data_IF_814830087261
#
_entry.id   IF_814830087261
#
_cell.length_a   1.000
_cell.length_b   1.000
_cell.length_c   1.000
_cell.angle_alpha   90.00
_cell.angle_beta   90.00
_cell.angle_gamma   90.00
#
_symmetry.space_group_name_H-M   'P 1'
#
loop_
_entity.id
_entity.type
_entity.pdbx_description
1 polymer ?
#
# COMPACT_ATOMS: atom_id res chain seq x y z
N UNK A 1 8.88 -18.01 29.87
CA UNK A 1 7.77 -17.27 28.69
C UNK A 1 8.17 -17.41 27.80
N UNK A 2 7.90 -17.34 26.39
CA UNK A 2 8.29 -17.05 25.05
C UNK A 2 8.49 -15.62 24.66
N UNK A 3 9.88 -15.40 24.31
CA UNK A 3 10.21 -13.91 23.89
C UNK A 3 9.51 -13.77 22.53
N UNK A 4 9.03 -14.35 21.73
CA UNK A 4 8.26 -14.42 20.40
C UNK A 4 6.83 -15.00 20.32
N UNK A 5 6.09 -13.96 20.26
CA UNK A 5 4.72 -13.84 19.72
C UNK A 5 4.23 -14.40 17.65
N UNK A 6 3.87 -15.61 17.81
CA UNK A 6 3.74 -15.88 16.43
C UNK A 6 2.44 -15.90 16.21
N UNK A 7 1.63 -15.78 17.38
CA UNK A 7 -0.13 -15.02 16.76
C UNK A 7 -0.10 -13.95 16.42
N UNK A 8 0.88 -13.06 16.33
CA UNK A 8 0.71 -11.70 15.89
C UNK A 8 2.34 -11.52 15.01
N UNK A 9 2.41 -11.79 14.17
CA UNK A 9 3.18 -11.54 13.04
C UNK A 9 3.31 -9.45 12.51
N UNK A 10 4.60 -9.52 12.37
CA UNK A 10 4.90 -8.16 11.63
C UNK A 10 4.55 -8.41 10.50
N UNK A 11 4.13 -6.76 10.10
CA UNK A 11 3.52 -6.63 8.47
C UNK A 11 4.26 -5.75 8.01
N UNK A 12 5.44 -5.62 8.73
CA UNK A 12 5.97 -4.33 8.28
C UNK A 12 6.77 -4.07 6.98
N UNK A 13 7.16 -5.29 6.84
CA UNK A 13 7.79 -6.31 5.06
C UNK A 13 7.12 -7.39 4.96
N UNK A 14 6.52 -7.42 4.30
CA UNK A 14 5.77 -8.73 3.88
C UNK A 14 6.69 -8.82 1.80
N UNK A 15 7.45 -9.55 2.13
CA UNK A 15 7.87 -9.91 0.32
C UNK A 15 7.18 -11.04 -0.36
N UNK A 16 7.13 -11.43 -1.18
CA UNK A 16 6.83 -12.36 -2.41
C UNK A 16 8.15 -12.70 -3.14
N UNK A 17 8.79 -13.29 -2.68
CA UNK A 17 9.76 -13.82 -4.10
C UNK A 17 9.48 -14.60 -5.03
N UNK A 18 8.59 -15.33 -5.08
CA UNK A 18 7.59 -15.75 -5.29
C UNK A 18 7.08 -15.32 -7.13
N UNK A 19 6.22 -13.94 -6.41
CA UNK A 19 5.68 -13.15 -7.35
C UNK A 19 6.31 -12.48 -7.66
N UNK A 20 7.62 -12.07 -7.33
CA UNK A 20 8.91 -11.31 -8.40
C UNK A 20 9.07 -11.93 -9.33
N UNK A 21 9.85 -13.33 -8.78
CA UNK A 21 10.38 -14.50 -9.99
C UNK A 21 9.54 -14.31 -11.44
N UNK A 22 7.87 -14.52 -11.06
CA UNK A 22 6.46 -14.55 -11.62
C UNK A 22 6.50 -13.91 -12.61
N UNK A 23 6.76 -12.31 -12.17
CA UNK A 23 6.36 -10.50 -12.86
C UNK A 23 7.95 -11.32 -13.75
N UNK A 24 8.62 -11.45 -13.54
CA UNK A 24 10.01 -11.31 -13.93
C UNK A 24 9.60 -11.88 -15.21
N UNK A 25 9.51 -13.42 -15.03
CA UNK A 25 9.20 -13.99 -16.42
C UNK A 25 7.72 -13.32 -17.49
N UNK A 26 7.19 -12.80 -16.79
CA UNK A 26 5.86 -12.72 -17.56
C UNK A 26 6.51 -10.77 -18.39
N UNK A 27 7.43 -10.06 -17.78
CA UNK A 27 8.58 -8.92 -18.23
C UNK A 27 9.25 -9.47 -19.36
N UNK A 28 9.90 -10.92 -19.38
CA UNK A 28 10.40 -11.22 -20.41
C UNK A 28 9.64 -12.11 -21.38
N UNK A 29 8.62 -12.17 -21.01
CA UNK A 29 7.81 -12.78 -21.94
C UNK A 29 6.60 -11.82 -23.08
N UNK A 30 6.97 -10.25 -22.58
CA UNK A 30 6.07 -9.33 -23.06
C UNK A 30 4.40 -9.13 -22.52
N UNK A 31 4.46 -10.71 -21.07
CA UNK A 31 2.96 -10.73 -20.93
C UNK A 31 2.26 -9.09 -19.90
N UNK A 32 3.04 -8.70 -19.90
CA UNK A 32 2.46 -7.06 -19.15
C UNK A 32 2.43 -6.16 -20.03
N UNK A 33 1.19 -5.71 -20.35
CA UNK A 33 0.63 -4.87 -21.20
C UNK A 33 0.68 -3.58 -20.34
N UNK A 34 0.43 -3.42 -19.14
CA UNK A 34 0.28 -2.66 -18.08
C UNK A 34 0.78 -3.03 -16.60
N UNK A 35 1.97 -2.10 -15.75
CA UNK A 35 1.99 -2.04 -14.92
C UNK A 35 2.07 -0.74 -14.29
N UNK A 36 2.18 -0.59 -13.03
CA UNK A 36 1.89 0.18 -11.84
C UNK A 36 3.15 0.12 -10.88
N UNK A 37 3.75 1.04 -10.88
CA UNK A 37 5.21 0.94 -9.33
C UNK A 37 4.42 2.27 -8.72
N UNK A 38 4.78 1.48 -7.28
CA UNK A 38 4.02 2.63 -5.93
C UNK A 38 5.32 2.43 -5.03
N UNK A 39 6.04 3.26 -4.50
CA UNK A 39 6.85 3.05 -3.50
C UNK A 39 7.77 2.27 -3.33
N UNK A 40 8.34 1.77 -4.75
CA UNK A 40 9.50 0.94 -4.56
C UNK A 40 10.42 1.19 -5.89
N UNK A 41 11.52 1.26 -5.80
CA UNK A 41 12.83 1.16 -6.81
C UNK A 41 13.29 0.01 -6.91
N UNK A 42 13.03 -1.11 -7.82
CA UNK A 42 13.19 -2.48 -7.79
C UNK A 42 14.60 -2.03 -8.60
N UNK A 43 15.06 -1.16 -9.93
CA UNK A 43 16.01 -0.78 -10.16
C UNK A 43 17.17 -0.86 -8.88
N UNK A 44 17.17 0.13 -8.40
CA UNK A 44 18.44 0.31 -7.39
C UNK A 44 18.25 -1.09 -6.11
N UNK A 45 16.96 -1.48 -6.06
CA UNK A 45 16.38 -2.44 -4.54
C UNK A 45 17.16 -4.02 -4.88
N UNK A 46 17.11 -4.26 -6.61
CA UNK A 46 17.12 -5.68 -6.41
C UNK A 46 18.70 -6.04 -7.55
N UNK A 47 19.07 -7.10 -7.08
CA UNK A 47 20.38 -7.31 -6.95
C UNK A 47 20.85 -7.62 -8.92
N UNK A 48 19.63 -7.78 -9.64
CA UNK A 48 19.36 -7.33 -11.07
C UNK A 48 18.89 -6.30 -11.68
N UNK A 49 18.71 -5.38 -10.64
CA UNK A 49 18.19 -3.76 -11.27
C UNK A 49 18.70 -3.25 -12.82
N UNK A 50 19.51 -3.38 -13.21
CA UNK A 50 20.02 -3.69 -14.64
C UNK A 50 19.14 -3.83 -15.63
N UNK A 51 19.06 -5.55 -15.20
CA UNK A 51 18.08 -6.42 -16.59
C UNK A 51 16.44 -6.36 -16.17
N UNK A 52 16.08 -5.47 -14.72
CA UNK A 52 14.72 -4.57 -14.06
C UNK A 52 14.71 -3.66 -15.39
N UNK A 53 15.98 -2.78 -15.37
CA UNK A 53 15.36 -1.70 -16.00
C UNK A 53 15.30 -1.63 -17.63
N UNK A 54 15.77 -2.81 -18.16
CA UNK A 54 15.56 -3.29 -19.75
C UNK A 54 14.41 -4.14 -19.73
N UNK A 55 13.57 -4.84 -18.69
CA UNK A 55 12.24 -5.25 -18.74
C UNK A 55 11.46 -4.02 -18.54
N UNK A 56 10.99 -3.44 -17.65
CA UNK A 56 10.54 -2.22 -17.23
C UNK A 56 10.32 -1.81 -18.24
N UNK A 57 11.06 -0.99 -19.17
CA UNK A 57 11.14 -0.15 -20.48
C UNK A 57 10.10 -0.68 -21.58
N UNK A 58 9.99 -2.08 -21.47
CA UNK A 58 9.69 -2.52 -22.87
C UNK A 58 8.24 -2.65 -22.30
N UNK A 59 7.71 -2.39 -21.30
CA UNK A 59 6.02 -2.58 -20.75
C UNK A 59 5.26 -1.29 -21.89
N UNK A 60 4.49 -1.43 -22.23
CA UNK A 60 3.59 -0.42 -23.09
C UNK A 60 3.01 0.72 -22.48
N UNK A 61 2.63 0.52 -21.23
CA UNK A 61 1.77 1.63 -20.21
C UNK A 61 2.48 1.00 -18.85
N UNK A 62 3.22 1.71 -19.25
CA UNK A 62 4.24 1.87 -17.36
C UNK A 62 3.80 3.46 -16.53
N UNK A 63 3.35 3.12 -15.27
CA UNK A 63 2.94 4.66 -14.73
C UNK A 63 4.19 4.29 -13.66
N UNK A 64 4.80 5.20 -13.20
CA UNK A 64 5.13 5.26 -11.75
C UNK A 64 4.25 6.22 -10.73
N UNK A 65 4.01 5.95 -9.83
CA UNK A 65 3.09 6.90 -8.28
C UNK A 65 4.47 6.80 -7.76
N UNK A 66 5.27 8.14 -7.46
CA UNK A 66 6.20 8.44 -6.39
C UNK A 66 6.56 9.57 -6.46
N UNK A 67 6.90 9.67 -4.90
CA UNK A 67 7.10 10.93 -4.04
C UNK A 67 8.10 12.10 -4.81
N UNK A 68 9.12 11.18 -5.56
CA UNK A 68 10.43 11.41 -5.98
C UNK A 68 10.64 10.91 -7.29
N UNK A 69 11.53 11.41 -8.07
CA UNK A 69 12.14 10.86 -9.34
C UNK A 69 13.09 10.09 -8.50
N UNK A 70 13.07 8.69 -8.43
CA UNK A 70 14.55 7.71 -8.17
C UNK A 70 14.83 7.05 -9.77
N UNK A 71 15.58 6.06 -9.57
CA UNK A 71 16.54 5.60 -10.77
C UNK A 71 15.26 4.88 -11.52
N UNK A 72 13.89 3.93 -10.75
CA UNK A 72 12.73 3.31 -11.70
C UNK A 72 11.72 4.21 -12.46
N UNK A 73 11.07 5.85 -10.98
CA UNK A 73 10.73 6.49 -11.57
C UNK A 73 10.87 7.52 -12.73
N UNK A 74 12.68 7.34 -12.93
CA UNK A 74 13.04 8.35 -13.92
C UNK A 74 12.80 7.42 -15.49
N UNK A 75 12.71 6.17 -15.81
CA UNK A 75 12.51 5.38 -16.81
C UNK A 75 11.28 5.55 -16.80
N UNK A 76 9.86 5.35 -15.90
CA UNK A 76 8.69 5.33 -16.12
C UNK A 76 8.49 5.92 -17.68
N UNK A 77 7.42 5.35 -18.28
CA UNK A 77 6.54 6.60 -19.44
C UNK A 77 5.28 7.48 -18.88
N UNK A 78 5.09 7.44 -17.92
CA UNK A 78 4.05 8.11 -16.87
C UNK A 78 4.63 8.30 -15.35
N UNK A 79 4.77 9.02 -15.07
CA UNK A 79 5.28 9.68 -13.67
C UNK A 79 3.88 10.51 -12.91
N UNK A 80 3.04 10.21 -11.93
CA UNK A 80 2.06 10.28 -11.09
C UNK A 80 2.70 10.66 -9.90
N UNK A 81 2.96 12.14 -9.37
CA UNK A 81 3.63 12.91 -8.31
C UNK A 81 2.39 11.89 -6.91
N UNK A 82 2.90 11.39 -5.97
CA UNK A 82 2.35 11.19 -5.28
C UNK A 82 2.60 12.07 -3.60
N UNK A 83 1.32 12.45 -2.54
CA UNK A 83 1.64 13.04 -1.73
C UNK A 83 2.92 13.07 -0.61
N UNK A 84 3.56 13.22 0.06
CA UNK A 84 4.03 12.63 1.18
C UNK A 84 3.45 12.27 2.27
N UNK A 85 3.58 11.22 2.77
CA UNK A 85 3.06 10.81 3.97
C UNK A 85 2.77 11.74 5.24
N UNK A 86 3.29 12.58 5.59
CA UNK A 86 2.40 13.81 6.13
C UNK A 86 1.60 14.20 5.62
N UNK A 87 1.27 14.95 4.19
CA UNK A 87 0.43 15.54 3.59
C UNK A 87 -1.01 14.57 2.82
N UNK A 88 -1.25 13.32 3.36
CA UNK A 88 -1.90 12.60 3.01
C UNK A 88 -2.82 11.45 3.92
N UNK A 89 -4.06 11.38 4.02
CA UNK A 89 -4.68 9.88 5.01
C UNK A 89 -4.06 8.70 4.19
N UNK A 90 -4.20 7.65 5.02
CA UNK A 90 -3.67 6.53 4.69
C UNK A 90 -3.65 5.77 6.22
N UNK A 91 -3.86 4.11 6.08
CA UNK A 91 -3.74 3.28 7.49
C UNK A 91 -2.01 2.36 6.54
N UNK A 92 -2.12 1.69 7.49
CA UNK A 92 -1.07 0.29 7.34
C UNK A 92 -1.66 -0.07 9.01
N UNK A 93 -1.01 -1.53 8.90
CA UNK A 93 -0.68 -2.80 9.17
C UNK A 93 0.26 -3.38 10.43
N UNK A 94 0.63 -2.68 11.39
CA UNK A 94 2.30 -2.88 11.03
C UNK A 94 2.43 -4.19 12.03
N UNK A 95 1.31 -4.52 12.54
CA UNK A 95 1.32 -5.97 12.94
C UNK A 95 -0.17 -6.76 13.21
N UNK A 96 -0.10 -8.25 13.32
CA UNK A 96 -1.66 -8.17 12.61
C UNK A 96 -2.61 -7.78 13.65
N UNK A 97 -3.73 -7.62 13.32
CA UNK A 97 -4.57 -6.91 13.75
C UNK A 97 -4.86 -5.54 14.73
N UNK A 98 -3.46 -4.96 14.21
CA UNK A 98 -3.34 -3.44 15.08
C UNK A 98 -3.20 -2.60 13.67
N UNK A 99 -4.36 -1.96 13.12
CA UNK A 99 -4.56 -0.83 11.81
C UNK A 99 -4.61 0.19 12.45
N UNK A 100 -3.47 1.02 12.06
CA UNK A 100 -3.13 2.47 12.41
C UNK A 100 -3.40 3.50 11.13
N UNK A 101 -4.07 4.67 12.20
CA UNK A 101 -4.16 5.58 10.82
C UNK A 101 -3.17 6.76 10.67
N UNK A 102 -3.02 6.91 9.68
CA UNK A 102 -2.08 8.34 9.47
C UNK A 102 -3.27 9.43 8.95
N UNK A 103 -2.92 10.53 9.53
CA UNK A 103 -3.72 11.86 9.17
C UNK A 103 -2.72 12.59 8.56
N UNK A 104 -3.59 13.59 7.58
CA UNK A 104 -2.43 14.52 7.06
C UNK A 104 -1.86 15.79 8.85
N UNK A 105 -0.63 15.87 8.25
CA UNK A 105 -0.15 17.26 9.39
C UNK A 105 0.06 18.47 8.63
N UNK A 106 -0.20 18.40 7.42
CA UNK A 106 -0.03 19.70 6.42
C UNK A 106 -0.86 19.74 4.87
N UNK A 107 -1.23 20.71 4.27
CA UNK A 107 -2.09 20.66 3.08
C UNK A 107 -0.34 19.79 1.94
N UNK A 108 -1.06 19.21 1.07
CA UNK A 108 -0.12 19.24 0.12
C UNK A 108 0.74 20.31 -0.47
N UNK A 109 1.74 19.89 -0.73
CA UNK A 109 2.60 20.84 -1.19
C UNK A 109 2.60 21.00 -3.01
N UNK A 110 2.34 20.46 -3.57
CA UNK A 110 2.35 20.19 -5.03
C UNK A 110 0.84 19.48 -5.68
N UNK A 111 0.42 19.84 -6.87
CA UNK A 111 -0.24 19.08 -7.49
C UNK A 111 -0.26 17.09 -7.55
N UNK A 112 -0.46 16.78 -6.34
CA UNK A 112 0.09 15.42 -5.65
C UNK A 112 -1.21 14.68 -5.55
N UNK A 113 -1.49 13.30 -5.60
CA UNK A 113 -2.53 12.59 -5.82
C UNK A 113 -1.99 11.08 -5.25
N UNK A 114 -2.70 10.72 -4.23
CA UNK A 114 -2.38 9.02 -3.68
C UNK A 114 -2.28 7.95 -4.69
N UNK A 115 -2.05 7.06 -4.23
CA UNK A 115 -1.96 5.77 -5.52
C UNK A 115 -3.74 5.30 -5.33
N UNK A 116 -4.29 5.52 -3.95
CA UNK A 116 -5.58 4.69 -3.93
C UNK A 116 -6.91 6.21 -4.67
N UNK A 117 -6.58 7.49 -4.78
CA UNK A 117 -7.30 8.19 -5.46
C UNK A 117 -7.06 8.30 -6.50
N UNK A 118 -5.61 8.07 -7.07
CA UNK A 118 -5.61 7.59 -8.40
C UNK A 118 -6.21 6.61 -8.98
N UNK A 119 -6.43 5.04 -8.51
CA UNK A 119 -7.09 4.04 -9.12
C UNK A 119 -8.32 4.06 -8.93
N UNK A 120 -8.91 4.88 -7.99
CA UNK A 120 -10.18 5.22 -8.34
C UNK A 120 -10.95 6.17 -8.85
N UNK A 121 -9.81 7.40 -9.77
CA UNK A 121 -10.64 8.02 -10.87
C UNK A 121 -10.29 7.34 -12.06
N UNK A 122 -9.24 6.28 -11.95
CA UNK A 122 -8.59 5.72 -13.26
C UNK A 122 -9.96 4.27 -13.23
N UNK A 123 -10.75 3.88 -12.36
CA UNK A 123 -11.55 2.93 -12.30
C UNK A 123 -13.13 3.80 -13.00
N UNK A 124 -12.97 5.33 -13.01
CA UNK A 124 -14.03 5.92 -13.13
C UNK A 124 -14.78 6.39 -12.18
N UNK A 125 -14.56 6.13 -10.96
CA UNK A 125 -14.83 6.68 -9.55
C UNK A 125 -14.18 7.58 -8.31
N UNK A 126 -14.02 8.44 -8.79
CA UNK A 126 -12.83 9.89 -7.87
C UNK A 126 -13.40 9.55 -6.76
N UNK A 127 -12.67 9.97 -5.85
CA UNK A 127 -13.15 9.67 -4.24
C UNK A 127 -12.30 10.52 -3.78
N UNK A 128 -11.86 11.22 -2.54
CA UNK A 128 -10.90 11.67 -1.73
C UNK A 128 -10.25 10.51 -0.66
N UNK A 129 -9.39 10.88 -0.68
CA UNK A 129 -8.18 9.79 0.02
C UNK A 129 -8.98 9.26 1.66
N UNK A 130 -9.70 10.42 2.13
CA UNK A 130 -10.30 10.20 3.24
C UNK A 130 -11.37 9.42 3.37
N UNK A 131 -12.17 9.82 2.48
CA UNK A 131 -13.44 9.08 1.50
C UNK A 131 -13.35 7.47 1.44
N UNK A 132 -12.06 7.13 0.63
CA UNK A 132 -11.51 5.94 0.06
C UNK A 132 -10.95 4.99 1.46
N UNK A 133 -10.88 5.48 2.42
CA UNK A 133 -10.22 5.43 3.43
C UNK A 133 -11.42 4.84 4.71
N UNK A 134 -12.52 5.80 4.81
CA UNK A 134 -13.25 5.56 5.80
C UNK A 134 -13.90 4.49 4.99
N UNK A 135 -14.40 4.51 3.20
CA UNK A 135 -15.13 3.14 2.74
C UNK A 135 -14.57 1.59 3.34
N UNK A 136 -13.23 1.72 3.35
CA UNK A 136 -12.61 0.64 3.17
C UNK A 136 -12.46 0.31 5.26
N UNK A 137 -12.02 1.36 5.43
CA UNK A 137 -12.67 0.56 7.02
C UNK A 137 -14.17 0.62 7.72
N UNK A 138 -15.22 0.74 7.19
CA UNK A 138 -16.17 0.95 7.14
C UNK A 138 -16.53 -1.35 6.92
N UNK A 139 -15.83 -1.39 6.20
CA UNK A 139 -16.20 -2.95 5.47
C UNK A 139 -15.16 -3.54 6.31
N UNK A 140 -13.85 -3.41 6.58
CA UNK A 140 -12.75 -4.55 6.86
C UNK A 140 -12.42 -4.04 8.13
N UNK A 141 -12.74 -2.99 9.00
CA UNK A 141 -12.29 -2.63 10.18
C UNK A 141 -13.00 -2.35 11.33
N UNK A 142 -13.73 -1.39 10.76
CA UNK A 142 -15.25 -1.32 11.28
C UNK A 142 -16.04 -2.57 11.98
N UNK A 143 -16.09 -3.28 13.57
CA UNK A 143 -16.74 -4.08 13.75
C UNK A 143 -17.96 -3.40 14.70
N UNK A 144 -19.50 -3.20 14.70
CA UNK A 144 -20.61 -2.86 15.41
C UNK A 144 -20.93 -3.64 16.74
N UNK A 145 -20.10 -5.57 16.42
CA UNK A 145 -20.28 -5.90 18.18
C UNK A 145 -19.56 -5.38 19.10
N UNK A 146 -18.11 -4.97 18.80
CA UNK A 146 -16.91 -4.94 19.27
C UNK A 146 -16.89 -2.78 19.76
N UNK A 147 -16.95 -2.34 18.74
CA UNK A 147 -16.59 -1.14 18.10
C UNK A 147 -17.73 -0.10 18.39
N UNK A 148 -18.97 -0.97 19.32
CA UNK A 148 -20.34 -0.22 19.07
C UNK A 148 -21.27 0.10 17.89
N UNK A 149 -22.77 0.63 18.27
CA UNK A 149 -22.94 0.63 16.69
C UNK A 149 -22.74 1.71 15.90
N UNK A 150 -22.02 2.49 16.58
CA UNK A 150 -21.65 4.07 15.75
C UNK A 150 -20.77 3.91 14.49
N UNK A 151 -20.39 4.08 13.70
CA UNK A 151 -19.01 3.97 12.83
C UNK A 151 -18.82 5.52 12.61
N UNK A 152 -19.23 7.00 12.91
CA UNK A 152 -19.02 7.76 12.67
C UNK A 152 -18.20 7.75 14.27
N UNK A 153 -18.43 7.40 15.63
CA UNK A 153 -17.97 7.57 16.79
C UNK A 153 -16.54 6.95 16.72
N UNK A 154 -16.90 5.35 15.75
CA UNK A 154 -15.45 4.63 15.94
C UNK A 154 -14.49 5.68 15.14
N UNK A 155 -15.03 6.04 13.91
CA UNK A 155 -13.99 7.23 13.17
C UNK A 155 -13.30 8.31 14.28
N UNK A 156 -14.29 8.64 15.26
CA UNK A 156 -13.86 9.41 15.77
C UNK A 156 -12.96 9.71 16.86
N UNK A 157 -13.37 8.69 17.72
CA UNK A 157 -12.25 7.37 18.19
C UNK A 157 -10.71 7.53 17.66
N UNK A 158 -10.96 6.80 16.55
CA UNK A 158 -9.82 6.20 15.48
C UNK A 158 -8.85 7.69 15.52
N UNK A 159 -9.32 8.67 14.97
CA UNK A 159 -8.27 9.58 14.79
C UNK A 159 -7.71 10.44 15.97
N UNK A 160 -8.46 10.09 17.53
CA UNK A 160 -8.01 10.36 18.66
C UNK A 160 -7.23 9.18 19.19
N UNK A 161 -7.09 8.67 19.08
CA UNK A 161 -6.26 7.72 19.23
C UNK A 161 -4.83 6.93 17.80
N UNK A 162 -4.93 7.07 16.79
CA UNK A 162 -4.39 6.76 15.78
C UNK A 162 -4.03 5.48 15.19
N UNK A 163 -5.31 4.63 16.03
CA UNK A 163 -5.43 3.15 15.64
C UNK A 163 -6.64 2.34 16.52
N UNK A 164 -6.78 1.05 16.04
CA UNK A 164 -8.03 0.20 16.30
C UNK A 164 -7.18 -1.29 16.07
N UNK A 165 -7.88 -2.04 17.03
CA UNK A 165 -7.83 -3.58 17.14
C UNK A 165 -8.76 -4.14 15.93
N UNK A 166 -8.56 -4.76 14.98
CA UNK A 166 -9.11 -5.81 14.07
C UNK A 166 -9.30 -6.86 15.04
N UNK A 167 -10.35 -8.05 14.65
CA UNK A 167 -10.68 -8.89 15.06
C UNK A 167 -10.01 -10.21 13.98
N UNK A 168 -8.61 -9.97 13.54
CA UNK A 168 -7.80 -10.99 12.97
C UNK A 168 -8.70 -12.25 12.52
N UNK A 169 -8.72 -12.96 11.55
CA UNK A 169 -9.02 -14.46 11.21
C UNK A 169 -7.26 -15.33 12.18
N UNK A 170 -7.94 -16.22 12.66
CA UNK A 170 -6.67 -16.63 13.78
C UNK A 170 -5.42 -17.03 12.72
N UNK A 171 -3.93 -16.30 12.60
CA UNK A 171 -3.12 -17.01 11.60
C UNK A 171 -2.90 -18.22 11.65
N UNK A 172 -3.09 -19.24 10.89
CA UNK A 172 -2.29 -20.32 10.67
C UNK A 172 -0.80 -20.21 11.87
N UNK A 173 -0.65 -21.52 11.93
CA UNK A 173 0.27 -21.61 13.12
C UNK A 173 1.22 -22.02 12.00
N UNK A 174 2.41 -21.00 11.95
CA UNK A 174 3.38 -21.22 11.13
C UNK A 174 4.31 -22.78 11.70
N UNK A 175 4.45 -23.53 11.27
CA UNK A 175 5.49 -24.77 11.49
C UNK A 175 6.92 -24.69 10.48
N UNK A 176 7.53 -24.09 11.29
CA UNK A 176 9.31 -24.56 10.48
C UNK A 176 9.61 -26.00 10.85
N UNK A 177 9.51 -26.65 9.53
CA UNK A 177 10.35 -27.60 9.56
C UNK A 177 11.78 -27.74 9.61
#
# INVERSE_FOLDING_TARGET
>A
GSTLDLTRPSRQRLGDDAAIARLTRELETGAVAVLVTSGVNPIHELPEGGQWAELLTKVPVWVAVAERVDETAALARYLCPSPHPFESWGDYEPIAGTVCLRQPTTAAVGDTRSLDASLAAWSGAPLAAEELLRARWRDAVFDASTDGPSFDAFCDRSRRDGWNRRSDPAVAALHFD
#
